data_IF_695390676052
#
_entry.id   IF_695390676052
#
_cell.length_a   1.000
_cell.length_b   1.000
_cell.length_c   1.000
_cell.angle_alpha   90.00
_cell.angle_beta   90.00
_cell.angle_gamma   90.00
#
_symmetry.space_group_name_H-M   'P 1'
#
loop_
_entity.id
_entity.type
_entity.pdbx_description
1 polymer ?
#
# COMPACT_ATOMS: atom_id res chain seq x y z
N UNK A 1 -16.35 -28.11 2.84
CA UNK A 1 -16.30 -27.24 1.65
C UNK A 1 -17.13 -25.97 0.92
N UNK A 2 -17.51 -25.37 1.92
CA UNK A 2 -17.57 -24.05 1.88
C UNK A 2 -19.06 -23.68 1.18
N UNK A 3 -19.63 -24.84 0.60
CA UNK A 3 -20.96 -24.78 0.10
C UNK A 3 -22.13 -24.98 0.73
N UNK A 4 -23.45 -24.72 -0.44
CA UNK A 4 -24.58 -25.05 0.75
C UNK A 4 -25.00 -26.13 0.85
N UNK A 5 -24.79 -26.79 0.32
CA UNK A 5 -25.41 -28.48 -0.32
C UNK A 5 -25.79 -28.89 1.19
N UNK A 6 -25.25 -29.33 2.00
CA UNK A 6 -25.61 -29.83 2.83
C UNK A 6 -26.52 -29.02 3.91
N UNK A 7 -26.65 -27.80 3.71
CA UNK A 7 -27.52 -27.10 4.73
C UNK A 7 -28.84 -27.06 3.90
N UNK A 8 -28.78 -26.93 2.31
CA UNK A 8 -29.75 -27.19 1.88
C UNK A 8 -30.39 -28.58 1.68
N UNK A 9 -29.88 -29.67 1.48
CA UNK A 9 -30.34 -30.89 2.08
C UNK A 9 -31.49 -30.65 3.13
N UNK A 10 -30.75 -30.23 4.79
CA UNK A 10 -31.14 -30.03 5.86
C UNK A 10 -32.40 -29.29 5.63
N UNK A 11 -32.27 -28.47 5.07
CA UNK A 11 -33.60 -27.12 4.85
C UNK A 11 -34.58 -27.98 4.15
N UNK A 12 -34.35 -28.54 3.38
CA UNK A 12 -35.58 -29.72 2.43
C UNK A 12 -35.84 -30.47 3.81
N UNK A 13 -35.37 -31.09 4.72
CA UNK A 13 -36.01 -32.25 5.29
C UNK A 13 -36.81 -31.37 6.77
N UNK A 14 -36.83 -30.25 6.64
CA UNK A 14 -37.44 -29.31 7.65
C UNK A 14 -38.31 -28.01 7.54
N UNK A 15 -38.30 -28.02 6.36
CA UNK A 15 -39.01 -26.75 5.83
C UNK A 15 -39.91 -26.12 6.32
N UNK A 16 -40.97 -26.80 6.61
CA UNK A 16 -42.15 -26.36 7.38
C UNK A 16 -41.68 -25.75 8.85
N UNK A 17 -40.90 -26.78 9.50
CA UNK A 17 -40.54 -26.18 11.43
C UNK A 17 -39.52 -25.18 10.60
N UNK A 18 -39.04 -24.69 9.70
CA UNK A 18 -37.64 -23.57 9.29
C UNK A 18 -38.68 -22.63 8.72
N UNK A 19 -39.36 -22.87 8.00
CA UNK A 19 -40.66 -22.09 7.30
C UNK A 19 -41.84 -21.16 8.58
N UNK A 20 -41.90 -21.58 9.21
CA UNK A 20 -42.66 -21.17 10.17
C UNK A 20 -42.45 -19.45 10.91
N UNK A 21 -43.47 -18.71 10.79
CA UNK A 21 -43.51 -17.36 11.34
C UNK A 21 -42.47 -16.48 9.92
N UNK A 22 -42.10 -16.83 9.33
CA UNK A 22 -41.43 -16.27 8.31
C UNK A 22 -42.17 -15.75 7.23
N UNK A 23 -42.37 -14.11 7.03
CA UNK A 23 -43.41 -13.65 6.07
C UNK A 23 -42.45 -12.92 4.38
N UNK A 24 -42.81 -13.95 3.78
CA UNK A 24 -42.20 -13.23 2.43
C UNK A 24 -42.56 -12.77 1.11
N UNK A 25 -42.43 -11.35 1.10
CA UNK A 25 -42.82 -10.64 0.35
C UNK A 25 -42.81 -10.85 -1.62
N UNK A 26 -41.94 -11.57 -1.66
CA UNK A 26 -41.45 -12.15 -3.35
C UNK A 26 -40.91 -13.71 -3.62
N UNK A 27 -41.97 -14.54 -2.99
CA UNK A 27 -41.99 -16.20 -3.40
C UNK A 27 -41.15 -16.52 -4.77
N UNK A 28 -40.97 -15.83 -5.59
CA UNK A 28 -40.18 -16.15 -6.81
C UNK A 28 -38.98 -15.55 -7.06
N UNK A 29 -38.19 -15.12 -5.55
CA UNK A 29 -36.76 -14.61 -5.59
C UNK A 29 -35.92 -15.32 -4.95
N UNK A 30 -35.03 -16.47 -5.93
CA UNK A 30 -34.71 -17.63 -5.54
C UNK A 30 -33.93 -18.28 -6.27
N UNK A 31 -31.86 -18.54 -6.42
CA UNK A 31 -31.28 -19.06 -7.33
C UNK A 31 -31.73 -20.78 -7.67
N UNK A 32 -31.80 -21.34 -9.17
CA UNK A 32 -32.35 -22.20 -9.81
C UNK A 32 -31.92 -23.58 -8.48
N UNK A 33 -30.35 -23.46 -7.69
CA UNK A 33 -29.97 -24.62 -7.00
C UNK A 33 -30.70 -24.27 -5.27
N UNK A 34 -31.41 -23.38 -5.55
CA UNK A 34 -32.33 -23.24 -3.97
C UNK A 34 -33.51 -23.49 -4.34
N UNK A 35 -34.10 -23.14 -3.20
CA UNK A 35 -35.69 -24.67 -2.88
C UNK A 35 -37.00 -23.37 -2.43
N UNK A 36 -36.22 -22.50 -2.48
CA UNK A 36 -37.41 -21.15 -1.67
C UNK A 36 -36.71 -19.60 -1.65
N UNK A 37 -37.51 -18.72 -1.73
CA UNK A 37 -37.15 -17.53 -1.45
C UNK A 37 -36.56 -17.11 0.07
N UNK A 38 -37.03 -17.49 0.78
CA UNK A 38 -36.50 -17.82 2.44
C UNK A 38 -35.32 -18.39 2.37
N UNK A 39 -35.22 -19.27 2.37
CA UNK A 39 -33.92 -20.21 1.90
C UNK A 39 -32.44 -19.35 1.03
N UNK A 40 -33.07 -18.30 0.17
CA UNK A 40 -32.26 -17.62 -0.69
C UNK A 40 -31.66 -16.40 0.30
N UNK A 41 -32.71 -15.70 0.78
CA UNK A 41 -32.68 -14.63 1.64
C UNK A 41 -31.27 -14.93 2.83
N UNK A 42 -31.72 -16.39 3.72
CA UNK A 42 -31.05 -16.51 4.75
C UNK A 42 -29.20 -17.02 4.29
N UNK A 43 -29.35 -17.56 3.15
CA UNK A 43 -28.11 -18.15 2.51
C UNK A 43 -27.49 -16.61 2.27
N UNK A 44 -28.23 -15.55 1.86
CA UNK A 44 -27.35 -14.39 1.36
C UNK A 44 -26.79 -13.41 2.98
N UNK A 45 -28.53 -13.34 3.63
CA UNK A 45 -27.66 -13.30 5.47
C UNK A 45 -26.30 -14.00 5.77
N UNK A 46 -26.06 -14.99 6.04
CA UNK A 46 -25.28 -15.58 6.28
C UNK A 46 -23.49 -15.93 5.83
N UNK A 47 -23.99 -15.26 4.36
CA UNK A 47 -22.69 -14.85 3.44
C UNK A 47 -22.88 -13.57 3.61
N UNK A 48 -23.37 -12.56 3.41
CA UNK A 48 -23.26 -11.34 3.54
C UNK A 48 -24.53 -10.42 3.43
N UNK A 49 -24.31 -10.28 5.07
CA UNK A 49 -25.60 -9.38 6.47
C UNK A 49 -25.76 -8.09 5.99
N UNK A 50 -24.68 -7.48 5.19
CA UNK A 50 -25.15 -6.27 4.95
C UNK A 50 -25.49 -5.94 3.47
N UNK A 51 -25.39 -6.89 2.47
CA UNK A 51 -26.42 -6.59 1.22
C UNK A 51 -27.83 -7.22 1.87
N UNK A 52 -28.16 -8.27 2.39
CA UNK A 52 -29.70 -8.89 3.08
C UNK A 52 -30.10 -7.55 3.67
N UNK A 53 -29.14 -6.58 4.63
CA UNK A 53 -30.41 -5.81 5.41
C UNK A 53 -30.33 -4.54 4.15
N UNK A 54 -29.42 -4.38 3.54
CA UNK A 54 -29.60 -3.52 2.55
C UNK A 54 -30.71 -3.50 1.60
N UNK A 55 -30.68 -4.93 1.24
CA UNK A 55 -31.64 -5.29 -0.14
C UNK A 55 -33.10 -5.58 0.31
N UNK A 56 -32.93 -6.81 1.40
CA UNK A 56 -34.25 -7.78 1.72
C UNK A 56 -35.23 -6.60 3.24
N UNK A 57 -34.47 -6.32 3.64
CA UNK A 57 -34.73 -5.68 5.20
C UNK A 57 -35.17 -3.81 5.01
N UNK A 58 -34.39 -3.55 3.86
CA UNK A 58 -34.40 -1.78 3.93
C UNK A 58 -33.90 -1.22 4.83
N UNK A 59 -33.29 -2.20 5.39
CA UNK A 59 -32.66 -0.68 7.23
C UNK A 59 -30.94 -1.67 6.64
N UNK A 60 -30.26 -1.05 6.17
CA UNK A 60 -28.86 -0.71 5.95
C UNK A 60 -28.14 -0.83 6.98
N UNK A 61 -27.18 -2.05 7.17
CA UNK A 61 -26.65 -1.56 8.45
C UNK A 61 -25.56 -0.82 8.64
N UNK A 62 -25.38 0.41 9.85
CA UNK A 62 -24.38 1.35 10.21
C UNK A 62 -22.88 0.41 9.60
N UNK A 63 -22.34 1.02 8.55
CA UNK A 63 -20.86 1.39 8.08
C UNK A 63 -20.59 0.89 10.11
N UNK A 64 -19.63 0.26 10.45
CA UNK A 64 -18.50 0.05 11.15
C UNK A 64 -17.64 1.07 11.14
N UNK A 65 -17.88 2.43 11.22
CA UNK A 65 -16.68 3.68 11.37
C UNK A 65 -15.68 3.22 12.14
N UNK A 66 -14.29 2.99 11.70
CA UNK A 66 -13.60 2.24 12.76
C UNK A 66 -13.12 3.22 13.87
N UNK A 67 -12.91 2.83 15.10
CA UNK A 67 -13.24 3.40 16.60
C UNK A 67 -11.63 4.24 16.71
N UNK A 68 -10.51 3.69 15.89
CA UNK A 68 -9.14 4.27 15.76
C UNK A 68 -9.36 5.61 14.96
N UNK A 69 -9.79 6.81 16.10
CA UNK A 69 -9.20 8.33 15.52
C UNK A 69 -8.25 8.77 14.63
N UNK A 70 -9.04 8.66 13.27
CA UNK A 70 -8.19 9.20 12.34
C UNK A 70 -8.05 10.50 12.72
N UNK A 71 -6.92 11.49 12.48
CA UNK A 71 -6.46 12.35 13.20
C UNK A 71 -6.79 13.64 12.05
N UNK A 72 -7.52 14.80 12.94
CA UNK A 72 -7.96 15.78 11.91
C UNK A 72 -6.70 16.33 11.50
N UNK A 73 -7.82 17.29 10.12
CA UNK A 73 -6.98 18.30 9.19
C UNK A 73 -5.91 18.94 10.23
N UNK A 74 -6.34 19.69 11.24
CA UNK A 74 -4.99 20.38 12.11
C UNK A 74 -3.97 19.14 12.98
N UNK A 75 -4.76 18.46 13.81
CA UNK A 75 -3.87 17.69 13.88
C UNK A 75 -2.66 17.43 12.52
N UNK A 76 -2.74 16.82 11.40
CA UNK A 76 -1.85 16.56 10.35
C UNK A 76 -1.28 17.82 10.34
N UNK A 77 -1.31 18.67 10.31
CA UNK A 77 -1.45 19.74 9.60
C UNK A 77 -0.18 20.29 10.67
N UNK A 78 -0.65 20.38 12.23
CA UNK A 78 0.45 20.34 13.42
C UNK A 78 1.63 19.74 13.31
N UNK A 79 1.57 18.85 12.55
CA UNK A 79 3.01 17.56 12.43
C UNK A 79 4.61 18.05 11.77
N UNK A 80 4.66 19.63 11.86
CA UNK A 80 5.78 20.11 11.63
C UNK A 80 7.17 19.90 12.41
N UNK A 81 7.94 19.62 11.90
CA UNK A 81 9.42 19.50 12.11
C UNK A 81 9.74 20.43 12.36
N UNK A 82 9.67 21.88 11.98
CA UNK A 82 10.70 23.06 12.02
C UNK A 82 11.68 23.08 11.15
N UNK A 83 11.92 22.21 10.05
CA UNK A 83 13.07 21.83 9.57
C UNK A 83 12.69 23.07 7.99
N UNK A 84 13.78 23.47 7.69
CA UNK A 84 13.16 23.99 6.44
C UNK A 84 12.78 23.61 5.16
N UNK A 85 11.80 23.80 4.68
CA UNK A 85 11.37 23.14 3.20
C UNK A 85 12.39 22.78 2.36
N UNK A 86 12.75 21.52 1.86
CA UNK A 86 13.91 20.81 1.07
C UNK A 86 15.07 20.41 1.62
N UNK A 87 14.89 20.49 3.10
CA UNK A 87 15.81 19.84 4.37
C UNK A 87 15.97 18.77 4.86
N UNK A 88 16.62 17.80 4.68
CA UNK A 88 16.65 16.18 4.87
C UNK A 88 16.52 16.21 6.47
N UNK A 89 15.63 16.21 7.33
CA UNK A 89 16.31 15.27 8.77
C UNK A 89 17.80 14.62 8.64
N UNK A 90 18.59 14.53 9.88
CA UNK A 90 19.36 13.68 10.30
C UNK A 90 19.65 12.15 10.16
N UNK A 91 17.92 11.90 11.00
CA UNK A 91 17.91 10.43 10.90
C UNK A 91 17.49 9.69 9.71
N UNK A 92 16.96 10.48 8.54
CA UNK A 92 16.88 10.24 7.45
C UNK A 92 18.15 9.85 6.07
N UNK A 93 17.95 9.04 5.87
CA UNK A 93 19.46 8.48 4.48
C UNK A 93 18.30 7.91 3.87
N UNK A 94 17.40 7.70 3.07
CA UNK A 94 16.55 7.44 1.74
C UNK A 94 15.82 8.51 1.74
N UNK A 95 15.96 8.85 0.26
CA UNK A 95 14.66 9.71 -0.62
C UNK A 95 14.30 9.17 -1.72
N UNK A 96 12.78 9.29 -1.25
CA UNK A 96 11.46 8.75 -2.34
C UNK A 96 10.62 9.80 -3.10
N UNK A 97 10.12 9.53 -4.02
CA UNK A 97 8.95 10.65 -5.04
C UNK A 97 8.12 9.41 -5.22
N UNK A 98 6.81 10.09 -5.28
CA UNK A 98 5.68 9.57 -5.97
C UNK A 98 5.17 10.58 -6.77
N UNK A 99 4.31 10.26 -7.73
CA UNK A 99 3.85 11.12 -8.96
C UNK A 99 2.37 10.62 -9.16
N UNK A 100 1.17 11.26 -8.86
CA UNK A 100 -0.79 10.72 -9.15
C UNK A 100 -0.27 11.51 -10.21
N UNK A 101 -0.88 10.81 -11.37
CA UNK A 101 -1.10 11.81 -12.69
C UNK A 101 -2.30 11.45 -13.00
N UNK A 102 -2.94 12.97 -13.03
CA UNK A 102 -4.63 13.26 -12.91
C UNK A 102 -4.33 14.28 -14.84
N UNK A 103 -6.15 14.13 -15.20
CA UNK A 103 -6.25 15.12 -16.83
C UNK A 103 -5.32 16.70 -16.68
N UNK A 104 -5.06 17.34 -16.02
CA UNK A 104 -4.98 18.10 -15.51
C UNK A 104 -3.69 18.73 -14.58
N UNK A 105 -3.24 17.94 -14.03
CA UNK A 105 -2.37 18.39 -13.20
C UNK A 105 -1.34 17.03 -12.64
N UNK A 106 -0.22 16.95 -12.15
CA UNK A 106 0.31 15.56 -11.72
C UNK A 106 0.35 16.43 -10.43
N UNK A 107 0.19 15.38 -9.51
CA UNK A 107 0.41 15.93 -7.88
C UNK A 107 1.89 14.88 -7.47
N UNK A 108 2.18 15.45 -6.87
CA UNK A 108 3.78 14.75 -6.05
C UNK A 108 3.99 15.21 -4.44
N UNK A 109 4.97 14.01 -4.38
CA UNK A 109 5.31 13.85 -2.98
C UNK A 109 6.89 13.87 -2.75
N UNK A 110 7.61 14.43 -2.20
CA UNK A 110 8.85 13.96 -1.86
C UNK A 110 9.23 13.50 -0.38
N UNK A 111 9.39 12.50 -0.17
CA UNK A 111 9.28 12.44 1.81
C UNK A 111 11.02 11.30 2.06
N UNK A 112 11.31 11.74 2.75
CA UNK A 112 12.72 11.82 3.44
C UNK A 112 12.74 10.19 4.50
N UNK A 113 12.90 9.28 4.89
CA UNK A 113 12.88 8.03 5.33
C UNK A 113 14.27 7.62 6.10
N UNK A 114 13.88 6.69 7.22
CA UNK A 114 15.16 6.29 8.34
C UNK A 114 15.14 5.07 8.01
N UNK A 115 15.37 3.69 8.56
CA UNK A 115 15.65 2.11 8.05
C UNK A 115 14.53 1.99 9.18
N UNK A 116 13.87 2.61 9.63
CA UNK A 116 12.37 2.31 10.67
C UNK A 116 11.41 3.35 10.45
N UNK A 117 11.36 3.66 9.10
CA UNK A 117 10.35 4.49 8.70
C UNK A 117 9.40 6.04 9.45
N UNK A 118 10.82 6.34 10.21
CA UNK A 118 10.78 7.38 11.21
C UNK A 118 11.17 8.05 9.86
N UNK A 119 10.19 9.17 9.16
CA UNK A 119 10.22 10.05 7.77
C UNK A 119 9.67 11.65 8.00
N UNK A 120 9.76 12.55 7.05
CA UNK A 120 9.24 13.71 7.14
C UNK A 120 8.94 13.63 5.29
N UNK A 121 8.03 14.31 5.21
CA UNK A 121 7.83 14.66 3.91
C UNK A 121 8.17 16.41 3.99
N UNK A 122 9.53 15.92 2.98
CA UNK A 122 10.17 16.87 2.72
C UNK A 122 9.59 18.62 1.51
N UNK A 123 8.73 17.87 0.58
CA UNK A 123 8.55 18.48 -0.58
C UNK A 123 7.09 17.69 -0.90
N UNK A 124 6.18 18.76 -1.11
CA UNK A 124 4.99 18.46 -2.15
C UNK A 124 4.61 19.32 -3.18
N UNK A 125 3.70 19.17 -4.10
CA UNK A 125 2.68 19.90 -5.15
C UNK A 125 1.99 19.29 -6.00
N UNK A 126 1.96 20.17 -7.06
CA UNK A 126 1.39 19.72 -8.07
C UNK A 126 2.10 20.82 -9.25
N UNK A 127 1.99 19.69 -10.48
CA UNK A 127 2.65 20.21 -11.91
C UNK A 127 1.61 20.29 -12.87
N UNK A 128 1.76 21.34 -13.50
CA UNK A 128 2.27 22.75 -13.18
C UNK A 128 2.09 23.78 -11.97
N UNK A 129 2.70 24.14 -11.48
CA UNK A 129 2.23 25.20 -10.42
C UNK A 129 1.23 25.71 -10.47
N UNK A 130 0.06 25.45 -9.42
CA UNK A 130 -0.50 26.14 -9.33
C UNK A 130 -0.61 28.01 -8.55
N UNK A 131 0.15 28.42 -8.21
CA UNK A 131 0.24 29.80 -7.77
C UNK A 131 -0.65 30.24 -6.45
N UNK A 132 -0.74 29.31 -5.40
CA UNK A 132 -2.18 29.31 -4.78
C UNK A 132 -1.86 28.22 -4.03
N UNK A 133 -2.23 28.73 -2.65
CA UNK A 133 -1.89 28.07 -1.34
C UNK A 133 -3.32 26.71 -1.31
N UNK A 134 -3.95 27.45 -1.85
CA UNK A 134 -5.61 26.33 -1.91
C UNK A 134 -6.15 26.46 -3.16
N UNK A 135 -6.82 25.09 -3.43
CA UNK A 135 -7.16 24.62 -5.47
C UNK A 135 -7.41 23.00 -5.10
N UNK A 136 -7.88 22.98 -5.73
CA UNK A 136 -8.92 21.50 -6.45
C UNK A 136 -8.39 21.39 -7.92
N UNK A 137 -8.91 20.09 -8.18
CA UNK A 137 -8.51 19.71 -9.43
C UNK A 137 -9.38 20.17 -10.45
N UNK A 138 -10.86 20.09 -9.92
CA UNK A 138 -11.88 20.61 -10.96
C UNK A 138 -11.70 22.83 -11.26
N UNK A 139 -10.84 23.14 -10.21
CA UNK A 139 -10.88 24.90 -10.49
C UNK A 139 -9.32 24.36 -10.87
N UNK A 140 -8.07 23.82 -11.02
CA UNK A 140 -6.92 23.92 -11.65
C UNK A 140 -6.80 24.89 -12.96
N UNK A 141 -5.77 25.91 -12.41
CA UNK A 141 -4.34 26.69 -13.30
C UNK A 141 -3.67 26.99 -12.70
N UNK A 142 -2.39 27.05 -13.51
CA UNK A 142 -2.21 26.26 -14.85
C UNK A 142 -2.74 25.19 -15.44
N UNK A 143 -3.24 24.31 -16.25
CA UNK A 143 -3.39 23.14 -16.66
C UNK A 143 -1.98 22.53 -17.29
N UNK A 144 -1.76 21.25 -16.83
CA UNK A 144 -0.95 20.45 -18.21
C UNK A 144 -1.49 20.82 -19.62
N UNK A 145 -2.05 20.87 -20.07
CA UNK A 145 -2.93 21.41 -21.15
C UNK A 145 -2.32 22.56 -21.85
N UNK A 146 -2.43 23.56 -20.46
CA UNK A 146 -2.07 25.10 -20.68
C UNK A 146 -1.01 25.57 -21.03
N UNK A 147 0.28 24.23 -20.07
CA UNK A 147 1.45 24.07 -20.50
C UNK A 147 1.88 23.93 -21.95
N UNK A 148 1.50 22.87 -22.66
CA UNK A 148 1.65 22.39 -23.83
C UNK A 148 0.01 22.65 -24.87
N UNK A 149 0.24 23.69 -25.40
CA UNK A 149 -1.03 23.91 -25.99
C UNK A 149 -1.45 23.29 -27.50
N UNK A 150 0.13 22.76 -27.69
CA UNK A 150 -0.08 22.68 -29.31
C UNK A 150 -0.08 20.85 -29.45
N UNK A 151 0.10 20.35 -28.40
CA UNK A 151 0.02 18.94 -28.09
C UNK A 151 -1.16 18.66 -28.01
N UNK A 152 -1.32 16.96 -28.56
CA UNK A 152 -2.29 16.47 -28.03
C UNK A 152 -2.10 15.96 -26.52
N UNK A 153 -3.03 15.18 -25.73
CA UNK A 153 -2.74 14.62 -24.87
C UNK A 153 -1.86 13.86 -24.06
N UNK A 154 -1.87 12.76 -24.64
CA UNK A 154 -0.46 12.14 -24.18
C UNK A 154 0.53 12.79 -24.86
N UNK A 155 1.16 13.47 -25.34
CA UNK A 155 2.45 14.07 -25.89
C UNK A 155 2.71 15.35 -24.79
N UNK A 156 0.92 15.89 -24.22
CA UNK A 156 1.11 17.01 -22.78
C UNK A 156 1.83 16.22 -21.67
N UNK A 157 1.19 14.77 -22.07
CA UNK A 157 1.44 14.29 -20.28
C UNK A 157 2.97 13.84 -20.39
N UNK A 158 3.47 13.22 -21.45
CA UNK A 158 4.39 12.79 -21.74
C UNK A 158 5.89 14.18 -21.16
N UNK A 159 5.71 15.55 -21.65
CA UNK A 159 6.17 16.53 -21.46
C UNK A 159 6.33 16.78 -20.43
N UNK A 160 5.34 16.72 -19.70
CA UNK A 160 4.73 16.95 -18.12
C UNK A 160 5.67 15.99 -17.32
N UNK A 161 5.50 14.88 -17.17
CA UNK A 161 6.45 13.86 -16.70
C UNK A 161 7.99 14.23 -16.84
N UNK A 162 8.47 14.55 -18.12
CA UNK A 162 9.83 14.81 -18.62
C UNK A 162 9.99 16.22 -17.70
N UNK A 163 9.59 16.95 -17.81
CA UNK A 163 9.87 18.20 -17.09
C UNK A 163 9.87 18.14 -15.84
N UNK A 164 8.55 17.49 -14.74
CA UNK A 164 8.66 17.27 -13.16
C UNK A 164 10.16 16.65 -12.80
N UNK A 165 10.58 15.60 -13.54
CA UNK A 165 11.19 14.21 -12.96
C UNK A 165 12.83 14.59 -13.91
N UNK A 166 12.59 15.67 -15.19
CA UNK A 166 14.00 16.31 -15.17
C UNK A 166 14.56 17.38 -13.63
N UNK A 167 13.88 17.80 -13.00
CA UNK A 167 13.77 18.63 -12.28
C UNK A 167 14.18 18.36 -11.21
N UNK A 168 13.35 17.23 -10.33
CA UNK A 168 13.05 17.33 -9.29
C UNK A 168 14.14 15.76 -9.25
N UNK A 169 14.30 15.18 -10.27
CA UNK A 169 15.55 13.58 -9.74
C UNK A 169 17.03 14.08 -10.43
N UNK A 170 16.87 15.41 -10.74
CA UNK A 170 18.13 16.19 -11.22
C UNK A 170 19.14 16.99 -10.21
N UNK A 171 17.73 17.31 -8.78
CA UNK A 171 18.07 18.15 -7.36
C UNK A 171 19.23 17.49 -6.57
N UNK A 172 19.84 18.13 -5.79
CA UNK A 172 20.84 17.52 -4.32
C UNK A 172 19.74 18.11 -3.53
N UNK A 173 19.59 17.04 -2.32
CA UNK A 173 18.81 17.42 -0.90
C UNK A 173 19.29 17.29 0.12
N UNK A 174 19.67 18.73 0.91
CA UNK A 174 20.79 18.76 1.80
C UNK A 174 20.26 18.19 3.20
N UNK A 175 21.01 17.49 3.80
CA UNK A 175 20.68 17.02 5.31
C UNK A 175 21.19 17.87 6.54
N UNK A 176 20.38 17.79 7.83
CA UNK A 176 20.76 18.72 8.63
C UNK A 176 22.17 18.51 9.02
N UNK A 177 23.41 17.51 8.37
CA UNK A 177 24.93 17.53 8.96
C UNK A 177 25.41 18.32 7.83
N UNK A 178 24.53 18.27 6.43
CA UNK A 178 25.39 19.00 5.19
C UNK A 178 25.68 18.06 4.18
N UNK A 179 25.58 16.73 4.32
CA UNK A 179 25.16 15.37 3.44
C UNK A 179 24.30 15.90 2.29
N UNK A 180 25.09 15.78 0.70
CA UNK A 180 23.49 16.30 -0.21
C UNK A 180 23.18 14.33 -0.47
N UNK A 181 21.93 14.75 -0.70
CA UNK A 181 21.32 13.00 -1.08
C UNK A 181 20.33 13.47 -2.31
N UNK A 182 20.08 12.37 -2.59
CA UNK A 182 19.64 12.40 -4.33
C UNK A 182 17.71 11.42 -3.99
N UNK A 183 17.38 11.67 -4.76
CA UNK A 183 16.29 10.73 -5.04
C UNK A 183 16.42 9.43 -5.29
N UNK A 184 16.30 8.37 -4.89
CA UNK A 184 17.17 7.12 -4.68
C UNK A 184 15.24 6.57 -5.84
N UNK A 185 14.29 6.79 -5.82
CA UNK A 185 13.59 5.90 -5.79
C UNK A 185 12.06 6.67 -6.09
N UNK A 186 11.59 6.39 -7.47
CA UNK A 186 10.58 7.13 -8.01
C UNK A 186 9.73 5.92 -8.22
N UNK A 187 8.48 6.51 -8.21
CA UNK A 187 6.96 6.00 -8.69
C UNK A 187 6.34 6.71 -9.48
N UNK A 188 5.46 6.34 -10.31
CA UNK A 188 4.47 7.12 -11.15
C UNK A 188 3.34 6.02 -11.05
N UNK A 189 2.08 6.86 -10.53
CA UNK A 189 1.08 5.99 -10.43
C UNK A 189 0.60 6.06 -11.89
N UNK A 190 -0.14 4.43 -12.77
CA UNK A 190 -0.71 4.28 -14.07
C UNK A 190 -1.70 3.54 -13.61
N UNK A 191 -2.81 3.88 -12.92
CA UNK A 191 -3.95 3.27 -12.90
C UNK A 191 -4.87 3.98 -13.69
N UNK A 192 -4.42 5.25 -14.38
CA UNK A 192 -5.94 5.59 -15.09
C UNK A 192 -5.58 5.40 -16.21
N UNK A 193 -6.46 4.65 -16.72
CA UNK A 193 -6.28 3.55 -18.10
C UNK A 193 -5.87 4.50 -19.27
N UNK A 194 -5.91 5.88 -19.40
CA UNK A 194 -5.41 6.73 -20.59
C UNK A 194 -4.18 7.65 -20.49
N UNK A 195 -3.61 7.03 -19.35
CA UNK A 195 -2.33 7.23 -19.26
C UNK A 195 -1.13 6.11 -19.07
N UNK A 196 -1.74 4.77 -18.75
CA UNK A 196 -1.30 3.62 -18.84
C UNK A 196 -0.05 3.77 -19.72
N UNK A 197 -0.40 3.53 -21.06
CA UNK A 197 0.65 3.15 -21.87
C UNK A 197 1.95 4.35 -21.73
N UNK A 198 1.70 5.55 -21.77
CA UNK A 198 1.89 6.33 -22.25
C UNK A 198 3.47 6.62 -20.69
N UNK A 199 2.69 6.09 -19.70
CA UNK A 199 3.65 6.24 -18.19
C UNK A 199 4.77 4.99 -18.46
N UNK A 200 4.53 3.73 -18.93
CA UNK A 200 5.32 2.52 -18.97
C UNK A 200 5.92 3.45 -20.26
N UNK A 201 5.67 3.63 -21.25
CA UNK A 201 6.83 4.43 -22.07
C UNK A 201 7.76 5.05 -21.88
N UNK A 202 7.07 5.93 -20.97
CA UNK A 202 8.05 7.22 -20.20
C UNK A 202 8.79 6.52 -19.64
N UNK A 203 8.83 5.85 -18.49
CA UNK A 203 9.41 5.19 -17.93
C UNK A 203 11.03 4.34 -18.25
N UNK A 204 10.12 3.73 -19.25
CA UNK A 204 10.76 3.04 -20.41
C UNK A 204 12.74 3.98 -20.89
N UNK A 205 11.94 5.03 -21.47
CA UNK A 205 12.52 5.72 -22.42
C UNK A 205 13.35 7.12 -21.77
N UNK A 206 13.25 7.45 -20.26
CA UNK A 206 13.18 8.21 -19.62
C UNK A 206 14.72 8.41 -19.32
N UNK A 207 15.93 9.25 -18.91
CA UNK A 207 17.12 9.17 -18.82
C UNK A 207 17.39 8.55 -17.19
N UNK A 208 16.21 8.48 -16.29
CA UNK A 208 16.00 8.42 -15.02
C UNK A 208 15.73 6.89 -14.71
N UNK A 209 15.48 6.22 -15.70
CA UNK A 209 15.03 4.87 -15.64
C UNK A 209 15.69 3.82 -14.93
N UNK A 210 16.48 3.87 -14.56
CA UNK A 210 17.54 3.41 -13.13
C UNK A 210 16.49 3.53 -11.66
N UNK A 211 16.23 4.75 -11.90
CA UNK A 211 14.94 5.02 -10.03
C UNK A 211 13.33 5.10 -10.85
N UNK A 212 13.11 5.26 -11.85
CA UNK A 212 12.05 5.62 -11.86
C UNK A 212 10.97 4.08 -12.55
N UNK A 213 9.87 3.73 -12.24
CA UNK A 213 9.03 2.68 -12.29
C UNK A 213 7.55 3.08 -12.21
N UNK A 214 7.07 2.62 -12.89
CA UNK A 214 5.19 2.41 -13.03
C UNK A 214 5.00 1.79 -11.83
N UNK A 215 3.75 2.16 -11.26
CA UNK A 215 3.03 1.35 -10.00
C UNK A 215 1.91 1.15 -10.54
N UNK A 216 0.62 0.54 -9.89
CA UNK A 216 -0.41 0.06 -9.59
C UNK A 216 -0.86 -0.12 -8.25
N UNK A 217 -1.53 1.02 -7.77
CA UNK A 217 -1.91 0.84 -5.66
C UNK A 217 -3.35 -0.51 -6.63
N UNK A 218 -3.67 -1.06 -5.64
CA UNK A 218 -4.58 -2.54 -5.67
C UNK A 218 -5.63 -2.19 -4.26
N UNK A 219 -6.90 -1.91 -4.49
CA UNK A 219 -8.07 -2.30 -3.89
C UNK A 219 -7.49 -4.20 -3.68
N UNK A 220 -7.68 -3.79 -2.07
CA UNK A 220 -7.44 -5.57 -1.63
C UNK A 220 -7.84 -5.60 -0.47
N UNK A 221 -9.76 -5.72 -1.00
CA UNK A 221 -10.74 -5.93 -0.08
C UNK A 221 -10.97 -6.75 0.98
N UNK A 222 -11.49 -6.82 2.02
CA UNK A 222 -12.04 -8.15 2.64
C UNK A 222 -11.88 -9.73 1.96
N UNK A 223 -12.85 -9.67 1.11
CA UNK A 223 -13.18 -10.56 0.06
C UNK A 223 -11.59 -11.11 -0.91
N UNK A 224 -10.12 -10.43 -1.00
CA UNK A 224 -9.00 -9.91 -2.04
C UNK A 224 -8.48 -11.09 -0.73
N UNK A 225 -7.61 -11.78 -1.90
CA UNK A 225 -6.29 -12.32 -1.19
C UNK A 225 -5.01 -11.42 -0.59
N UNK A 226 -4.96 -11.15 0.46
CA UNK A 226 -3.70 -10.86 0.72
C UNK A 226 -2.42 -10.49 -0.25
N UNK A 227 -1.64 -9.55 -0.14
CA UNK A 227 -0.63 -9.55 -1.03
C UNK A 227 0.60 -10.33 -0.57
N UNK A 228 0.62 -10.68 1.14
CA UNK A 228 1.30 -11.31 1.88
C UNK A 228 1.35 -12.81 1.47
N UNK A 229 0.00 -12.97 1.06
CA UNK A 229 0.07 -14.48 0.75
C UNK A 229 0.20 -14.84 -1.08
N UNK A 230 0.85 -14.15 -1.62
CA UNK A 230 1.23 -14.62 -3.03
C UNK A 230 2.18 -15.30 -3.15
N UNK A 231 2.25 -15.85 -3.76
CA UNK A 231 3.37 -17.05 -3.75
C UNK A 231 4.26 -16.54 -4.81
N UNK A 232 5.73 -16.22 -4.47
CA UNK A 232 6.70 -15.88 -5.44
C UNK A 232 7.53 -16.69 -6.36
N UNK A 233 6.71 -16.18 -7.72
CA UNK A 233 7.26 -16.80 -8.80
C UNK A 233 8.70 -16.73 -9.12
N UNK A 234 9.69 -17.22 -9.63
CA UNK A 234 11.07 -17.06 -10.34
C UNK A 234 11.21 -15.42 -10.91
N UNK A 235 11.91 -14.59 -10.22
CA UNK A 235 11.65 -13.19 -11.29
C UNK A 235 11.40 -12.42 -10.32
N UNK A 236 10.39 -12.32 -9.51
CA UNK A 236 9.42 -11.26 -8.80
C UNK A 236 10.51 -11.39 -7.53
N UNK A 237 10.14 -9.78 -7.25
CA UNK A 237 10.22 -9.50 -5.86
C UNK A 237 9.09 -8.94 -5.45
N UNK A 238 9.09 -9.71 -4.08
CA UNK A 238 7.79 -9.22 -3.19
C UNK A 238 8.64 -8.88 -1.95
N UNK A 239 8.38 -7.58 -1.08
CA UNK A 239 8.46 -6.67 0.38
C UNK A 239 6.38 -6.41 0.67
N UNK A 240 6.90 -5.54 1.79
CA UNK A 240 5.68 -5.28 2.55
C UNK A 240 4.33 -4.71 1.84
N UNK A 241 3.49 -5.66 1.62
CA UNK A 241 2.29 -5.95 0.75
C UNK A 241 2.41 -4.69 -0.46
N UNK A 242 3.75 -5.03 -1.02
CA UNK A 242 4.04 -4.60 -2.81
C UNK A 242 4.63 -5.95 -2.86
N UNK A 243 4.63 -5.95 -4.75
CA UNK A 243 5.14 -6.82 -5.57
C UNK A 243 5.69 -5.88 -6.86
N UNK A 244 6.48 -6.77 -6.98
CA UNK A 244 7.47 -6.11 -8.57
C UNK A 244 7.73 -7.63 -8.95
N UNK A 245 6.57 -7.90 -10.45
CA UNK A 245 6.21 -9.15 -10.84
C UNK A 245 7.42 -9.31 -11.65
N UNK A 246 7.75 -10.52 -12.32
CA UNK A 246 8.77 -10.45 -13.11
C UNK A 246 8.11 -10.45 -14.36
N UNK A 247 8.76 -9.49 -15.53
CA UNK A 247 8.14 -9.20 -16.82
C UNK A 247 8.43 -10.64 -17.60
N UNK A 248 7.31 -11.13 -18.08
CA UNK A 248 6.76 -12.17 -18.56
C UNK A 248 5.35 -11.65 -19.63
N UNK A 249 5.54 -11.75 -20.87
CA UNK A 249 4.27 -11.63 -21.73
C UNK A 249 4.43 -9.45 -22.28
N UNK A 250 3.32 -8.78 -22.31
CA UNK A 250 3.20 -7.73 -23.08
C UNK A 250 3.61 -6.43 -23.03
N UNK A 251 4.17 -6.15 -21.70
CA UNK A 251 4.71 -5.40 -20.73
C UNK A 251 6.50 -4.81 -21.02
N UNK A 252 7.08 -4.15 -21.49
CA UNK A 252 8.33 -4.02 -22.02
C UNK A 252 9.52 -3.50 -20.43
N UNK A 253 9.06 -2.99 -19.55
CA UNK A 253 9.56 -3.31 -18.07
C UNK A 253 8.99 -3.27 -16.87
N UNK A 254 9.33 -3.35 -15.66
CA UNK A 254 9.04 -4.14 -14.24
C UNK A 254 7.79 -2.94 -14.25
N UNK A 255 6.40 -3.18 -13.45
CA UNK A 255 6.17 -2.43 -12.59
C UNK A 255 5.73 -2.61 -11.03
N UNK A 256 5.62 -1.69 -10.27
CA UNK A 256 5.31 -1.85 -8.78
C UNK A 256 3.72 -2.20 -8.65
N UNK A 257 3.47 -2.84 -8.34
CA UNK A 257 1.89 -3.18 -7.84
C UNK A 257 1.84 -3.81 -5.67
N UNK A 258 1.20 -2.34 -5.34
CA UNK A 258 0.89 -2.30 -4.26
C UNK A 258 -0.61 -2.18 -3.26
N UNK A 259 -0.56 -2.81 -2.37
CA UNK A 259 -1.94 -3.06 -1.33
C UNK A 259 -2.27 -1.47 -1.06
N UNK A 260 -2.75 -0.42 -1.51
CA UNK A 260 -2.95 0.62 -1.61
C UNK A 260 -3.49 1.06 0.18
N UNK A 261 -5.11 -0.02 0.38
CA UNK A 261 -5.26 0.41 1.90
C UNK A 261 -4.69 0.12 2.60
N UNK A 262 -3.52 -0.96 2.65
CA UNK A 262 -2.58 -1.11 3.65
C UNK A 262 -1.88 0.05 4.07
N UNK A 263 -1.32 0.47 2.80
CA UNK A 263 0.02 1.76 2.66
C UNK A 263 -0.88 2.84 3.50
N UNK A 264 -2.13 3.19 2.98
CA UNK A 264 -3.12 4.35 3.70
C UNK A 264 -2.98 4.31 4.94
N UNK A 265 -3.39 3.45 5.66
CA UNK A 265 -3.19 2.76 6.75
C UNK A 265 -1.98 2.82 7.91
N UNK A 266 -1.33 2.37 7.09
CA UNK A 266 0.36 2.61 7.10
C UNK A 266 0.55 3.86 7.44
N UNK A 267 0.63 5.43 6.49
CA UNK A 267 0.89 6.16 6.68
C UNK A 267 0.21 7.03 7.97
N UNK A 268 -1.30 6.66 7.58
CA UNK A 268 -2.05 7.28 9.23
C UNK A 268 -1.42 6.69 10.23
N UNK A 269 -1.01 5.61 10.71
CA UNK A 269 -0.18 5.19 11.82
C UNK A 269 1.14 5.54 11.57
N UNK A 270 2.04 6.35 10.98
CA UNK A 270 3.23 7.10 11.17
C UNK A 270 2.91 8.30 11.65
N UNK A 271 1.72 9.16 10.94
CA UNK A 271 1.64 10.10 11.33
C UNK A 271 0.85 10.34 12.81
N UNK A 272 0.22 9.24 13.00
CA UNK A 272 -0.10 9.32 14.60
C UNK A 272 0.49 9.01 15.67
N UNK A 273 2.14 8.73 15.47
CA UNK A 273 3.05 8.87 16.20
C UNK A 273 3.59 10.30 16.50
N UNK A 274 3.71 10.43 17.26
CA UNK A 274 4.29 11.72 18.41
C UNK A 274 5.25 11.85 17.78
N UNK A 275 5.72 13.66 17.70
CA UNK A 275 6.96 13.99 16.78
C UNK A 275 8.21 13.21 17.99
N UNK A 276 8.97 13.06 17.50
CA UNK A 276 10.24 12.61 18.35
C UNK A 276 10.18 11.24 18.08
N UNK A 277 9.29 10.49 18.52
CA UNK A 277 9.30 9.26 18.31
C UNK A 277 9.53 8.56 17.49
N UNK A 278 9.98 6.96 17.52
CA UNK A 278 10.89 6.25 15.96
C UNK A 278 9.14 5.60 15.38
N UNK A 279 9.32 6.06 14.03
CA UNK A 279 8.21 5.92 13.04
C UNK A 279 6.87 7.09 12.82
N UNK A 280 7.42 8.01 13.48
CA UNK A 280 6.90 9.14 13.06
C UNK A 280 6.87 9.82 11.67
N UNK A 281 5.84 10.09 11.19
CA UNK A 281 5.89 11.08 10.16
C UNK A 281 5.56 12.58 10.46
N UNK A 282 6.92 13.27 9.95
CA UNK A 282 6.84 14.93 9.90
C UNK A 282 6.42 15.48 8.70
N UNK A 283 5.92 16.42 8.78
CA UNK A 283 5.78 17.62 7.34
C UNK A 283 7.22 18.96 7.62
N UNK A 284 7.34 19.44 6.65
CA UNK A 284 8.58 20.34 6.88
C UNK A 284 8.02 21.51 7.00
N UNK A 285 8.72 22.47 7.58
CA UNK A 285 8.24 24.10 8.36
C UNK A 285 8.04 24.14 9.42
N UNK A 286 7.54 25.22 9.86
CA UNK A 286 7.14 25.28 11.22
C UNK A 286 5.92 25.90 11.25
N UNK A 287 5.13 26.38 9.99
CA UNK A 287 3.82 27.12 10.25
C UNK A 287 2.74 26.41 9.74
N UNK A 288 1.95 25.69 10.60
CA UNK A 288 0.87 24.63 10.15
C UNK A 288 0.05 24.57 8.87
N UNK A 289 -0.96 25.83 9.16
CA UNK A 289 -1.42 26.84 8.07
C UNK A 289 -0.75 26.73 6.51
N UNK A 290 0.65 26.03 6.06
CA UNK A 290 1.26 25.98 4.97
C UNK A 290 1.07 24.56 4.40
N UNK A 291 0.22 24.14 5.06
CA UNK A 291 -0.44 22.56 5.04
C UNK A 291 -1.26 22.23 5.05
N UNK A 292 -2.05 23.18 5.40
CA UNK A 292 -3.78 22.98 5.53
C UNK A 292 -4.50 21.99 4.43
N UNK A 293 -4.08 22.13 2.90
CA UNK A 293 -4.93 21.84 1.68
C UNK A 293 -4.42 20.12 1.79
N UNK A 294 -2.59 20.09 2.21
CA UNK A 294 -2.17 18.97 1.84
C UNK A 294 -2.91 17.90 2.84
N UNK A 295 -3.04 18.52 4.21
CA UNK A 295 -3.80 17.55 5.10
C UNK A 295 -5.41 17.04 5.01
N UNK A 296 -6.05 18.28 4.26
CA UNK A 296 -7.33 17.96 3.43
C UNK A 296 -7.55 16.73 2.71
N UNK A 297 -6.01 16.57 1.63
CA UNK A 297 -6.19 15.10 0.49
C UNK A 297 -5.86 14.47 1.46
N UNK A 298 -5.16 14.24 2.71
CA UNK A 298 -4.69 13.00 3.71
C UNK A 298 -5.95 12.35 4.11
N UNK A 299 -7.06 13.17 4.74
CA UNK A 299 -8.32 13.23 5.39
C UNK A 299 -9.17 13.17 4.39
N UNK A 300 -9.23 13.30 2.89
CA UNK A 300 -10.18 13.29 1.86
C UNK A 300 -10.92 11.71 1.80
N UNK A 301 -10.36 10.78 2.15
CA UNK A 301 -10.67 9.73 2.79
C UNK A 301 -11.46 9.14 4.01
N UNK A 302 -12.37 8.11 4.34
CA UNK A 302 -12.78 7.49 5.52
C UNK A 302 -12.20 5.97 5.51
N UNK A 303 -12.00 5.59 6.79
CA UNK A 303 -11.14 4.20 6.98
C UNK A 303 -12.81 3.53 7.41
N UNK A 304 -13.45 2.57 6.55
CA UNK A 304 -14.29 1.25 6.90
C UNK A 304 -13.55 0.09 7.43
N UNK A 305 -13.87 -0.91 8.33
CA UNK A 305 -13.03 -2.01 9.20
C UNK A 305 -14.01 -3.16 8.52
N UNK A 306 -13.53 -3.95 7.40
CA UNK A 306 -14.72 -4.55 6.59
C UNK A 306 -13.64 -6.16 7.08
N UNK A 307 -14.38 -7.43 7.90
CA UNK A 307 -14.47 -8.09 7.78
C UNK A 307 -14.52 -9.26 6.56
N UNK A 308 -13.51 -10.29 6.19
CA UNK A 308 -13.86 -11.45 5.24
C UNK A 308 -12.90 -12.29 5.05
N UNK A 309 -12.48 -13.51 4.89
CA UNK A 309 -12.16 -14.63 4.75
C UNK A 309 -11.39 -14.81 6.18
N UNK A 310 -11.93 -14.21 7.20
CA UNK A 310 -11.43 -14.88 8.76
C UNK A 310 -10.01 -13.78 9.30
N UNK A 311 -9.95 -12.47 8.17
CA UNK A 311 -9.43 -11.28 8.57
C UNK A 311 -10.24 -9.81 8.59
N UNK A 312 -9.18 -8.90 9.35
CA UNK A 312 -9.86 -7.47 9.46
C UNK A 312 -9.16 -6.95 8.37
N UNK A 313 -9.60 -5.86 7.27
CA UNK A 313 -9.66 -5.27 6.84
C UNK A 313 -9.69 -3.88 6.49
N UNK A 314 -8.65 -2.93 6.57
CA UNK A 314 -9.09 -1.36 6.45
C UNK A 314 -9.37 -1.11 5.08
N UNK A 315 -10.54 -0.82 4.92
CA UNK A 315 -11.49 -0.35 3.56
C UNK A 315 -10.92 1.37 3.35
N UNK A 316 -10.63 1.57 2.41
CA UNK A 316 -9.84 3.27 2.35
C UNK A 316 -11.72 3.53 1.40
N UNK A 317 -12.62 4.66 1.63
CA UNK A 317 -13.90 5.01 0.92
C UNK A 317 -13.49 6.77 0.75
N UNK A 318 -13.66 6.86 -0.51
CA UNK A 318 -13.86 8.60 -0.71
C UNK A 318 -14.48 9.39 -0.22
N UNK A 319 -14.45 10.60 0.68
CA UNK A 319 -15.71 11.60 1.61
C UNK A 319 -16.74 12.14 0.26
N UNK A 320 -18.27 12.06 0.41
CA UNK A 320 -18.45 12.93 -0.61
C UNK A 320 -18.67 14.13 -0.30
N UNK A 321 -18.03 14.65 0.40
CA UNK A 321 -17.84 16.01 0.53
C UNK A 321 -16.47 16.58 0.15
N UNK A 322 -15.16 15.50 -0.03
CA UNK A 322 -13.97 15.72 -0.43
C UNK A 322 -13.66 15.18 -1.78
N UNK A 323 -13.29 15.99 -2.76
CA UNK A 323 -12.71 14.89 -4.16
C UNK A 323 -11.30 14.62 -4.72
N UNK A 324 -10.74 15.33 -3.73
CA UNK A 324 -9.09 15.16 -4.26
C UNK A 324 -8.68 14.71 -2.93
N UNK A 325 -7.83 13.31 -3.36
CA UNK A 325 -6.96 12.61 -2.51
C UNK A 325 -5.30 12.30 -2.72
N UNK A 326 -5.22 13.07 -3.59
CA UNK A 326 -4.00 12.49 -4.58
C UNK A 326 -2.77 12.75 -3.88
N UNK A 327 -2.77 13.44 -2.66
CA UNK A 327 -1.70 13.39 -1.67
C UNK A 327 -1.51 12.07 -1.09
N UNK A 328 -2.70 11.85 -0.42
CA UNK A 328 -2.54 10.76 0.73
C UNK A 328 -2.05 9.62 -0.37
N UNK A 329 -2.60 9.37 -1.57
CA UNK A 329 -2.12 8.43 -2.91
C UNK A 329 -0.44 8.11 -3.07
N UNK A 330 0.04 9.60 -3.00
CA UNK A 330 1.53 9.80 -3.18
C UNK A 330 2.37 9.97 -1.84
N UNK A 331 1.81 9.97 -0.75
CA UNK A 331 2.51 9.87 0.65
C UNK A 331 2.50 8.22 0.94
N UNK A 332 1.39 7.82 0.52
CA UNK A 332 1.58 6.09 0.34
C UNK A 332 2.52 5.68 -0.33
N UNK A 333 2.73 6.10 -1.59
CA UNK A 333 3.39 5.04 -2.72
C UNK A 333 5.07 5.89 -2.28
N UNK A 334 5.16 6.82 -1.86
CA UNK A 334 6.24 7.67 -1.11
C UNK A 334 7.09 6.46 -0.28
N UNK A 335 5.89 6.48 0.94
CA UNK A 335 6.66 4.81 1.89
C UNK A 335 6.54 3.19 1.10
N UNK A 336 5.77 3.26 0.02
CA UNK A 336 6.11 1.89 -0.72
C UNK A 336 7.67 1.79 -1.22
N UNK A 337 7.93 2.92 -2.03
CA UNK A 337 9.38 3.02 -2.56
C UNK A 337 10.27 2.62 -1.15
N UNK A 338 9.97 3.62 -0.12
CA UNK A 338 11.02 3.59 1.15
C UNK A 338 11.35 2.08 1.55
N UNK A 339 9.90 1.42 1.33
CA UNK A 339 10.08 -0.47 1.78
C UNK A 339 11.33 -0.82 0.34
N UNK A 340 10.61 0.05 -0.74
CA UNK A 340 11.34 -1.05 -1.68
C UNK A 340 13.25 -0.73 -1.01
N UNK A 341 13.52 0.25 -0.70
CA UNK A 341 15.11 0.74 -0.60
C UNK A 341 15.61 0.07 0.91
N UNK A 342 14.96 -0.81 1.72
CA UNK A 342 14.56 -1.82 2.81
C UNK A 342 14.37 -0.95 3.91
N UNK A 343 12.93 -0.15 3.96
CA UNK A 343 13.02 0.52 5.53
C UNK A 343 11.80 -0.44 5.70
N UNK A 344 11.93 -1.00 6.87
CA UNK A 344 11.17 -1.70 7.99
C UNK A 344 10.99 -1.40 8.86
N UNK A 345 9.78 -2.09 10.16
CA UNK A 345 9.32 -1.45 11.34
C UNK A 345 9.66 -2.62 11.97
N UNK A 346 10.49 -2.48 13.06
CA UNK A 346 10.68 -3.58 13.91
C UNK A 346 9.52 -4.82 14.27
N UNK A 347 8.59 -4.31 14.30
CA UNK A 347 7.49 -5.17 14.73
C UNK A 347 7.13 -6.05 13.65
N UNK A 348 6.70 -5.58 12.40
CA UNK A 348 6.95 -5.45 10.87
C UNK A 348 7.30 -6.65 9.96
N UNK A 349 8.44 -7.19 10.45
CA UNK A 349 9.71 -7.41 9.76
C UNK A 349 9.90 -8.87 10.34
N UNK A 350 9.60 -9.56 8.72
CA UNK A 350 9.76 -10.50 8.62
C UNK A 350 11.72 -10.84 7.99
N UNK A 351 11.73 -11.54 9.63
CA UNK A 351 12.73 -11.16 9.99
C UNK A 351 14.35 -11.64 8.84
N UNK A 352 15.07 -10.74 8.46
CA UNK A 352 15.86 -11.25 7.17
C UNK A 352 16.92 -12.11 8.26
N UNK A 353 16.81 -13.36 8.07
CA UNK A 353 17.50 -14.73 8.54
C UNK A 353 18.79 -13.80 8.50
N UNK A 354 19.94 -13.75 9.30
CA UNK A 354 21.65 -13.38 9.22
C UNK A 354 21.81 -14.26 8.30
N UNK A 355 22.29 -13.16 7.29
CA UNK A 355 23.60 -13.59 6.67
C UNK A 355 24.34 -14.44 6.85
N UNK A 356 23.96 -16.32 6.43
CA UNK A 356 24.73 -17.11 7.09
C UNK A 356 26.07 -17.01 6.34
N UNK A 357 27.08 -16.82 7.68
CA UNK A 357 28.94 -16.36 7.33
C UNK A 357 28.89 -17.49 5.96
N UNK A 358 29.25 -16.35 5.26
CA UNK A 358 30.09 -16.88 3.78
C UNK A 358 31.29 -17.85 4.11
N UNK A 359 30.86 -19.31 4.05
CA UNK A 359 31.87 -20.22 4.17
C UNK A 359 33.16 -19.88 3.37
N UNK A 360 34.46 -19.37 3.46
CA UNK A 360 35.04 -19.37 2.15
C UNK A 360 35.79 -20.82 2.29
N UNK A 361 35.97 -21.57 1.01
CA UNK A 361 36.22 -22.78 0.53
C UNK A 361 37.62 -22.96 1.64
N UNK A 362 38.66 -21.79 1.57
CA UNK A 362 39.83 -21.90 2.45
C UNK A 362 39.53 -22.80 3.67
N UNK A 363 38.80 -22.37 4.32
CA UNK A 363 38.46 -22.68 5.75
C UNK A 363 38.19 -24.71 5.69
N UNK A 364 37.54 -24.75 4.91
CA UNK A 364 37.09 -26.38 4.83
C UNK A 364 38.48 -27.11 4.32
N UNK A 365 39.60 -26.32 3.64
CA UNK A 365 40.56 -26.81 2.99
C UNK A 365 41.65 -27.48 3.91
N UNK A 366 41.96 -26.23 4.78
CA UNK A 366 42.77 -26.49 6.45
C UNK A 366 42.30 -27.45 7.37
N UNK A 367 42.05 -28.03 7.47
CA UNK A 367 41.50 -28.64 8.49
C UNK A 367 41.95 -28.54 9.75
N UNK A 368 41.91 -26.65 10.51
CA UNK A 368 42.22 -26.21 11.99
C UNK A 368 41.14 -26.23 12.48
N UNK A 369 40.63 -27.02 13.40
CA UNK A 369 39.38 -26.51 14.08
C UNK A 369 39.87 -25.52 15.31
N UNK A 370 39.27 -24.96 14.90
CA UNK A 370 39.37 -23.92 16.34
C UNK A 370 37.98 -24.06 17.24
N UNK A 371 38.23 -24.38 18.37
CA UNK A 371 37.37 -24.66 19.59
C UNK A 371 36.71 -23.18 19.74
N UNK A 372 35.04 -23.50 19.88
CA UNK A 372 34.30 -22.22 20.50
C UNK A 372 33.33 -23.34 21.26
N UNK A 373 33.28 -23.26 22.33
CA UNK A 373 32.55 -23.53 23.24
C UNK A 373 30.99 -23.77 22.62
N UNK A 374 30.08 -24.58 22.87
CA UNK A 374 28.81 -24.93 22.14
C UNK A 374 28.20 -25.56 23.69
N UNK A 375 27.31 -24.69 24.31
CA UNK A 375 26.18 -25.34 24.98
C UNK A 375 25.39 -26.64 24.70
N UNK A 376 25.61 -27.48 25.06
CA UNK A 376 24.50 -28.72 24.61
C UNK A 376 23.56 -28.50 24.88
N UNK A 377 22.58 -28.28 23.70
CA UNK A 377 21.17 -28.56 23.25
C UNK A 377 20.69 -30.15 23.23
N UNK A 378 20.44 -30.86 24.13
CA UNK A 378 19.60 -31.91 23.87
C UNK A 378 18.43 -32.40 23.04
N UNK A 379 18.92 -32.66 21.54
CA UNK A 379 18.18 -33.39 20.99
C UNK A 379 18.45 -34.54 20.81
N UNK A 380 17.78 -35.47 21.19
CA UNK A 380 17.69 -37.14 20.99
C UNK A 380 17.34 -37.04 19.26
N UNK A 381 18.64 -37.74 18.71
CA UNK A 381 18.43 -38.47 17.42
C UNK A 381 19.84 -39.77 17.33
N UNK A 382 19.11 -40.82 17.78
CA UNK A 382 20.47 -41.69 17.43
C UNK A 382 20.87 -41.93 16.39
N UNK A 383 21.85 -42.26 15.86
CA UNK A 383 22.53 -42.08 14.88
C UNK A 383 22.45 -43.35 14.40
N UNK A 384 21.90 -43.43 12.89
CA UNK A 384 22.11 -44.63 12.17
C UNK A 384 22.93 -46.38 12.14
N UNK A 385 23.79 -45.58 12.93
CA UNK A 385 24.84 -46.65 13.05
C UNK A 385 24.56 -48.02 14.20
N UNK A 386 23.53 -47.14 15.49
CA UNK A 386 23.60 -48.10 16.56
C UNK A 386 22.05 -48.87 16.30
N UNK A 387 21.41 -48.65 15.51
CA UNK A 387 20.21 -49.26 15.30
C UNK A 387 20.42 -50.84 14.44
N UNK A 388 21.70 -50.63 13.96
CA UNK A 388 21.94 -52.07 13.43
C UNK A 388 22.91 -52.93 14.25
N UNK A 389 22.98 -52.74 16.26
CA UNK A 389 23.25 -53.58 16.74
C UNK A 389 22.68 -53.99 17.84
N UNK A 390 21.19 -53.63 17.32
CA UNK A 390 20.36 -54.09 18.19
C UNK A 390 19.37 -55.13 17.62
N UNK A 391 19.74 -55.82 16.36
CA UNK A 391 18.49 -57.09 15.61
C UNK A 391 19.61 -58.20 15.99
N UNK A 392 20.37 -58.35 16.27
CA UNK A 392 21.10 -60.42 16.56
C UNK A 392 21.85 -60.18 17.53
N UNK A 393 21.01 -60.30 18.57
CA UNK A 393 21.04 -60.88 20.26
C UNK A 393 19.35 -60.91 20.37
#
# INVERSE_FOLDING_TARGET
DGNFEAATEFYKAHREEMDEGAEISWDARYNHDEISALQHAMNLKLQDEAAFNAEYQNEPLPEELSTDDLMSVDEIAGKVSGLAHGRVPLACDKLTMFIDVQKALLFYVVAAWSENFTGAVIDYGAWPDQHRRQFSLPDANPTIQTAFPKAGFEGALYAALDALTKDYLSREWEREDGAMLKIEKALIDANWGQSTDIIYQFCRQSVHAGVLLPSHGRYVGASSKPMTEYRKQPGDRLGLNWMMPNVAGKRAIRHVVYDSNYWKSFIHARLAVPLGDKGSLSLYGRLPGIHQLYAEHLTAEYRVKTQGRGRWVDEWKLKPDRTDNHWLDCTAGCAVCASMLGATLPELGLARAPAKPRIKLSARLNGTASTAESVPASSGRMKLSELRRMKND
#
